data_IF_035377613329
#
_entry.id   IF_035377613329
#
_cell.length_a   1.000
_cell.length_b   1.000
_cell.length_c   1.000
_cell.angle_alpha   90.00
_cell.angle_beta   90.00
_cell.angle_gamma   90.00
#
_symmetry.space_group_name_H-M   'P 1'
#
loop_
_entity.id
_entity.type
_entity.pdbx_description
1 polymer ?
#
# COMPACT_ATOMS: atom_id res chain seq x y z
N UNK A 1 23.95 -28.84 -2.58
CA UNK A 1 24.51 -28.22 -3.91
C UNK A 1 24.84 -26.38 -3.62
N UNK A 2 26.56 -26.12 -3.77
CA UNK A 2 26.45 -24.56 -3.67
C UNK A 2 26.43 -23.89 -4.69
N UNK A 3 25.50 -22.91 -4.48
CA UNK A 3 24.28 -22.25 -5.95
C UNK A 3 25.58 -21.44 -5.86
N UNK A 4 26.33 -20.95 -7.04
CA UNK A 4 27.66 -19.95 -7.62
C UNK A 4 26.92 -18.59 -7.61
N UNK A 5 27.26 -17.66 -6.89
CA UNK A 5 26.72 -16.04 -6.46
C UNK A 5 27.09 -15.54 -7.30
N UNK A 6 27.60 -16.23 -8.62
CA UNK A 6 28.09 -15.37 -9.81
C UNK A 6 27.52 -15.32 -11.46
N UNK A 7 26.19 -16.00 -11.16
CA UNK A 7 25.02 -16.78 -11.97
C UNK A 7 23.85 -16.16 -11.81
N UNK A 8 23.97 -14.92 -10.88
CA UNK A 8 22.82 -14.41 -10.75
C UNK A 8 22.68 -13.12 -11.29
N UNK A 9 21.45 -13.09 -12.56
CA UNK A 9 21.61 -12.06 -13.55
C UNK A 9 21.06 -10.93 -12.43
N UNK A 10 21.52 -9.81 -12.75
CA UNK A 10 20.79 -8.63 -11.05
C UNK A 10 19.34 -8.57 -12.09
N UNK A 11 18.40 -8.43 -10.89
CA UNK A 11 17.20 -8.10 -11.17
C UNK A 11 17.41 -6.43 -11.23
N UNK A 12 16.94 -5.82 -12.30
CA UNK A 12 16.53 -4.58 -13.12
C UNK A 12 15.91 -3.75 -11.68
N UNK A 13 17.10 -2.89 -11.20
CA UNK A 13 16.42 -1.92 -10.15
C UNK A 13 15.31 -1.14 -10.68
N UNK A 14 13.93 -1.16 -9.74
CA UNK A 14 12.80 -0.48 -9.49
C UNK A 14 13.19 0.78 -9.35
N UNK A 15 12.96 1.97 -10.13
CA UNK A 15 13.19 3.15 -9.35
C UNK A 15 11.95 4.04 -10.05
N UNK A 16 11.69 4.37 -8.87
CA UNK A 16 10.24 5.42 -9.58
C UNK A 16 9.55 6.73 -8.54
N UNK A 17 8.78 7.41 -9.07
CA UNK A 17 8.27 8.08 -7.88
C UNK A 17 6.70 7.98 -7.57
N UNK A 18 6.09 8.66 -7.13
CA UNK A 18 4.67 9.06 -6.83
C UNK A 18 4.26 10.29 -7.76
N UNK A 19 4.05 10.28 -9.59
CA UNK A 19 3.81 10.99 -10.63
C UNK A 19 2.29 11.75 -10.05
N UNK A 20 2.55 12.79 -10.69
CA UNK A 20 1.38 13.78 -10.79
C UNK A 20 0.23 13.07 -11.72
N UNK A 21 -0.87 12.45 -11.58
CA UNK A 21 -2.40 12.42 -11.63
C UNK A 21 -3.05 12.68 -12.91
N UNK A 22 -3.20 14.19 -12.55
CA UNK A 22 -3.91 14.73 -13.49
C UNK A 22 -3.91 14.23 -14.81
N UNK A 23 -4.90 13.90 -15.73
CA UNK A 23 -5.39 13.12 -16.56
C UNK A 23 -5.51 11.64 -16.30
N UNK A 24 -5.73 11.30 -14.94
CA UNK A 24 -5.89 10.03 -14.18
C UNK A 24 -4.86 9.02 -14.60
N UNK A 25 -4.81 7.65 -13.55
CA UNK A 25 -4.16 6.79 -13.62
C UNK A 25 -2.89 6.56 -15.13
N UNK A 26 -3.71 6.64 -15.77
CA UNK A 26 -2.98 6.32 -17.46
C UNK A 26 -1.33 7.21 -17.71
N UNK A 27 -2.41 8.87 -17.68
CA UNK A 27 -0.82 9.65 -17.66
C UNK A 27 -0.12 9.93 -16.57
N UNK A 28 -0.47 9.21 -15.76
CA UNK A 28 0.70 9.53 -14.44
C UNK A 28 1.56 8.07 -14.97
N UNK A 29 1.44 7.10 -15.92
CA UNK A 29 2.15 6.00 -16.26
C UNK A 29 2.81 6.66 -17.51
N UNK A 30 2.60 7.45 -18.30
CA UNK A 30 3.28 8.04 -19.14
C UNK A 30 4.20 8.91 -18.59
N UNK A 31 3.65 9.46 -17.52
CA UNK A 31 5.17 10.51 -17.17
C UNK A 31 6.12 9.61 -16.43
N UNK A 32 5.65 8.88 -15.83
CA UNK A 32 7.03 7.93 -15.31
C UNK A 32 7.64 7.48 -16.41
N UNK A 33 7.05 7.21 -18.07
CA UNK A 33 7.97 5.91 -18.65
C UNK A 33 8.68 7.27 -19.43
N UNK A 34 8.15 8.97 -19.56
CA UNK A 34 8.54 9.74 -20.33
C UNK A 34 9.88 10.50 -19.46
N UNK A 35 10.28 10.00 -17.69
CA UNK A 35 11.17 10.57 -17.24
C UNK A 35 11.92 9.06 -17.32
N UNK A 36 11.98 8.14 -17.56
CA UNK A 36 13.24 6.77 -17.24
C UNK A 36 12.49 5.98 -16.28
N UNK A 37 11.63 5.84 -15.28
CA UNK A 37 11.27 5.56 -14.48
C UNK A 37 10.68 4.02 -14.81
N UNK A 38 11.07 3.16 -14.03
CA UNK A 38 10.74 1.51 -14.18
C UNK A 38 9.90 1.38 -13.17
N UNK A 39 9.52 2.29 -12.29
CA UNK A 39 8.53 1.69 -10.93
C UNK A 39 7.43 2.97 -11.09
N UNK A 40 6.26 3.29 -10.59
CA UNK A 40 5.34 4.07 -10.14
C UNK A 40 4.62 3.72 -9.09
N UNK A 41 4.26 5.02 -8.52
CA UNK A 41 3.43 4.66 -7.03
C UNK A 41 1.93 5.93 -7.89
N UNK A 42 0.82 5.44 -7.23
CA UNK A 42 -0.54 5.77 -7.90
C UNK A 42 -1.31 6.14 -6.65
N UNK A 43 -2.08 7.20 -6.54
CA UNK A 43 -3.42 7.21 -6.49
C UNK A 43 -4.41 6.43 -7.04
N UNK A 44 -5.25 5.48 -6.27
CA UNK A 44 -6.25 4.73 -7.43
C UNK A 44 -7.57 5.30 -7.04
N UNK A 45 -7.61 6.41 -6.07
CA UNK A 45 -9.08 7.16 -6.11
C UNK A 45 -8.33 8.30 -4.89
N UNK A 46 -9.30 9.55 -5.01
CA UNK A 46 -9.01 10.38 -4.66
C UNK A 46 -8.54 10.50 -3.18
N UNK A 47 -7.72 10.73 -2.53
CA UNK A 47 -6.94 10.27 -1.24
C UNK A 47 -7.41 10.97 -0.09
N UNK A 48 -8.08 11.93 -0.21
CA UNK A 48 -8.91 13.02 0.78
C UNK A 48 -10.93 12.30 1.27
N UNK A 49 -10.79 11.20 0.63
CA UNK A 49 -12.45 10.74 0.72
C UNK A 49 -12.21 9.32 1.06
N UNK A 50 -13.72 9.16 2.16
CA UNK A 50 -13.31 7.54 2.28
C UNK A 50 -14.63 7.15 1.30
N UNK A 51 -15.50 8.02 0.79
CA UNK A 51 -16.63 6.74 0.36
C UNK A 51 -16.59 6.59 -1.60
N UNK A 52 -15.25 6.68 -1.71
CA UNK A 52 -14.75 6.15 -3.51
C UNK A 52 -15.35 4.60 -3.40
N UNK A 53 -15.97 4.23 -4.65
CA UNK A 53 -16.48 2.84 -4.71
C UNK A 53 -15.21 2.03 -5.22
N UNK A 54 -15.81 0.81 -4.42
CA UNK A 54 -14.49 -0.51 -4.65
C UNK A 54 -14.16 0.02 -6.52
N UNK A 55 -15.35 -0.22 -7.37
CA UNK A 55 -15.33 -0.79 -8.66
C UNK A 55 -14.30 0.42 -9.19
N UNK A 56 -13.31 -0.25 -10.14
CA UNK A 56 -12.80 0.16 -11.43
C UNK A 56 -13.38 -0.02 -12.70
N UNK A 57 -13.94 1.17 -13.58
CA UNK A 57 -14.43 0.70 -14.93
C UNK A 57 -13.38 0.44 -15.40
N UNK A 58 -13.79 -0.97 -16.75
CA UNK A 58 -13.25 -1.86 -17.20
C UNK A 58 -11.70 -1.18 -18.82
N UNK A 59 -12.60 0.07 -18.85
CA UNK A 59 -12.09 0.97 -19.65
C UNK A 59 -11.10 1.92 -19.27
N UNK A 60 -10.76 1.94 -17.71
CA UNK A 60 -9.94 3.29 -17.22
C UNK A 60 -8.80 1.93 -16.48
N UNK A 61 -9.18 0.43 -16.56
CA UNK A 61 -7.88 -0.58 -16.23
C UNK A 61 -7.35 -0.76 -17.60
N UNK A 62 -8.12 -0.84 -18.86
CA UNK A 62 -7.51 -0.86 -20.29
C UNK A 62 -6.82 -0.10 -20.48
N UNK A 63 -7.11 1.74 -20.29
CA UNK A 63 -6.53 2.05 -20.58
C UNK A 63 -4.98 2.48 -19.85
N UNK A 64 -4.97 1.90 -18.14
CA UNK A 64 -3.89 1.90 -17.91
C UNK A 64 -3.01 1.18 -17.43
N UNK A 65 -3.25 0.11 -17.87
CA UNK A 65 -2.45 -1.53 -18.55
C UNK A 65 -1.80 -1.20 -19.84
N UNK A 66 -2.23 -0.37 -20.79
CA UNK A 66 -1.93 -0.07 -22.28
C UNK A 66 -0.61 0.81 -21.93
N UNK A 67 -1.37 2.21 -21.01
CA UNK A 67 -0.05 2.84 -20.95
C UNK A 67 0.87 2.81 -20.18
N UNK A 68 0.83 1.48 -19.28
CA UNK A 68 2.27 1.07 -18.73
C UNK A 68 2.80 0.08 -19.54
N UNK A 69 2.48 -0.69 -20.61
CA UNK A 69 3.28 -0.99 -21.61
C UNK A 69 3.59 -0.56 -22.75
N UNK A 70 3.58 1.05 -23.18
CA UNK A 70 4.00 1.73 -23.79
C UNK A 70 5.39 2.50 -22.81
N UNK A 71 4.75 2.61 -21.25
CA UNK A 71 6.20 3.37 -20.08
C UNK A 71 7.29 2.29 -20.13
N UNK A 72 6.96 0.94 -20.53
CA UNK A 72 7.77 -0.23 -20.31
C UNK A 72 8.11 -0.65 -18.69
N UNK A 73 6.80 -0.19 -18.12
CA UNK A 73 6.61 -0.16 -16.32
C UNK A 73 5.58 -1.61 -16.15
N UNK A 74 6.28 -2.70 -15.88
CA UNK A 74 5.46 -3.89 -15.12
C UNK A 74 4.61 -3.13 -14.24
N UNK A 75 3.32 -4.03 -14.40
CA UNK A 75 1.85 -3.58 -13.50
C UNK A 75 2.68 -4.63 -11.63
N UNK A 76 3.66 -5.36 -11.57
CA UNK A 76 4.32 -5.74 -10.28
C UNK A 76 5.20 -4.85 -9.95
N UNK A 77 5.85 -3.91 -10.84
CA UNK A 77 6.62 -2.46 -10.11
C UNK A 77 5.57 -1.62 -9.97
N UNK A 78 4.66 -1.50 -9.94
CA UNK A 78 3.26 -0.38 -9.33
C UNK A 78 2.98 -0.66 -7.49
N UNK A 79 2.78 0.52 -7.06
CA UNK A 79 2.18 0.37 -5.66
C UNK A 79 0.91 1.54 -5.53
N UNK A 80 -0.02 1.07 -5.57
CA UNK A 80 -0.91 2.09 -4.95
C UNK A 80 -0.70 2.59 -3.65
N UNK A 81 -0.70 4.27 -3.27
CA UNK A 81 -0.58 4.65 -2.07
C UNK A 81 -2.07 4.54 -1.70
N UNK A 82 -2.65 4.00 -0.27
CA UNK A 82 -4.01 4.62 0.38
C UNK A 82 -4.10 5.91 0.91
N UNK A 83 -5.34 6.71 0.89
CA UNK A 83 -5.56 7.84 1.29
C UNK A 83 -4.97 7.85 2.54
N UNK A 84 -4.50 9.17 3.00
CA UNK A 84 -4.27 9.49 4.09
C UNK A 84 -4.97 9.57 5.56
N UNK A 85 -6.44 9.79 5.23
CA UNK A 85 -7.40 10.10 5.83
C UNK A 85 -7.71 8.69 6.71
N UNK A 86 -7.15 7.47 6.56
CA UNK A 86 -7.36 6.27 7.10
C UNK A 86 -6.51 6.31 8.03
N UNK A 87 -7.21 5.64 9.62
CA UNK A 87 -7.25 5.17 10.87
C UNK A 87 -7.50 4.41 10.86
N UNK A 88 -6.42 3.04 10.71
CA UNK A 88 -7.42 2.13 11.08
C UNK A 88 -6.09 1.44 12.75
N UNK A 89 -5.89 2.84 12.98
CA UNK A 89 -5.24 2.12 14.71
C UNK A 89 -6.55 3.20 15.34
N UNK A 90 -7.55 3.63 15.35
CA UNK A 90 -8.31 4.24 15.83
C UNK A 90 -9.08 3.24 16.87
N UNK A 91 -9.42 3.84 18.32
CA UNK A 91 -10.32 2.85 19.37
C UNK A 91 -11.74 3.61 19.05
N UNK A 92 -12.28 4.76 18.08
CA UNK A 92 -13.47 4.77 17.80
C UNK A 92 -14.04 4.07 16.75
N UNK A 93 -15.27 3.03 17.40
CA UNK A 93 -15.32 1.92 16.14
C UNK A 93 -16.05 2.44 15.12
N UNK A 94 -16.80 4.05 15.20
CA UNK A 94 -17.35 3.73 13.57
C UNK A 94 -16.29 4.49 12.77
N UNK A 95 -15.24 4.76 13.47
CA UNK A 95 -13.83 5.53 12.50
C UNK A 95 -13.30 4.14 11.78
N UNK A 96 -13.13 3.27 12.83
CA UNK A 96 -12.07 1.75 12.71
C UNK A 96 -12.85 1.42 11.18
N UNK A 97 -13.87 0.93 11.86
CA UNK A 97 -14.98 0.01 10.58
C UNK A 97 -15.09 1.00 9.67
N UNK A 98 -15.19 2.44 9.49
CA UNK A 98 -15.14 3.38 8.07
C UNK A 98 -13.76 3.15 7.28
N UNK A 99 -12.39 3.59 8.66
CA UNK A 99 -11.20 3.07 8.00
C UNK A 99 -11.13 1.33 7.22
N UNK A 100 -11.27 0.02 7.94
CA UNK A 100 -11.33 -1.16 7.51
C UNK A 100 -11.75 -0.81 6.25
N UNK A 101 -13.13 -0.47 6.05
CA UNK A 101 -13.93 -0.74 4.66
C UNK A 101 -13.05 -0.09 3.87
N UNK A 102 -12.17 1.33 4.22
CA UNK A 102 -11.90 1.95 2.74
C UNK A 102 -10.47 1.21 2.52
N UNK A 103 -9.88 0.64 3.45
CA UNK A 103 -8.88 -0.35 3.10
C UNK A 103 -9.24 -1.47 2.14
N UNK A 104 -10.06 -2.18 2.47
CA UNK A 104 -11.11 -3.43 1.72
C UNK A 104 -11.15 -2.56 0.81
N UNK A 105 -11.66 -1.43 0.16
CA UNK A 105 -12.14 -1.03 -1.13
C UNK A 105 -10.88 -0.52 -1.94
N UNK A 106 -9.59 -0.09 -1.32
CA UNK A 106 -8.96 0.06 -2.03
C UNK A 106 -7.57 -1.13 -2.16
N UNK A 107 -7.78 -2.69 -1.41
CA UNK A 107 -7.34 -3.16 -1.75
C UNK A 107 -8.02 -3.88 -3.46
N UNK A 108 -9.38 -4.01 -3.00
CA UNK A 108 -10.52 -4.43 -4.39
C UNK A 108 -10.01 -3.84 -5.67
N UNK A 109 -9.52 -2.40 -5.48
CA UNK A 109 -8.98 -1.68 -6.86
C UNK A 109 -7.75 -1.88 -7.42
N UNK A 110 -7.24 -1.87 -6.59
CA UNK A 110 -5.71 -2.26 -6.79
C UNK A 110 -5.30 -3.44 -7.19
N UNK A 111 -6.75 -4.61 -6.81
CA UNK A 111 -6.58 -6.25 -7.48
C UNK A 111 -6.94 -5.88 -8.75
N UNK A 112 -7.92 -5.43 -8.82
CA UNK A 112 -8.66 -4.99 -10.17
C UNK A 112 -7.39 -4.28 -11.43
N UNK A 113 -6.76 -3.39 -10.65
CA UNK A 113 -5.46 -2.77 -11.38
C UNK A 113 -4.46 -3.68 -11.45
N UNK A 114 -4.70 -5.05 -10.75
CA UNK A 114 -3.23 -6.12 -10.75
C UNK A 114 -2.50 -5.16 -10.93
N UNK A 115 -2.08 -4.46 -9.66
CA UNK A 115 -0.60 -3.96 -9.18
C UNK A 115 -0.47 -4.54 -7.94
N UNK A 116 1.24 -4.40 -7.89
CA UNK A 116 1.67 -5.30 -6.31
C UNK A 116 1.08 -4.80 -5.77
N UNK A 117 1.13 -4.07 -4.87
CA UNK A 117 0.60 -3.40 -3.43
C UNK A 117 -0.16 -2.54 -2.95
N UNK A 118 -0.85 -2.29 -2.01
CA UNK A 118 -1.20 -1.20 -1.44
C UNK A 118 -0.44 -0.73 -0.13
N UNK A 119 0.21 0.05 -0.39
CA UNK A 119 0.90 0.94 0.62
C UNK A 119 -0.26 1.93 1.43
N UNK A 120 -0.23 1.76 2.79
CA UNK A 120 -0.83 2.55 3.60
C UNK A 120 -0.47 3.05 5.57
N UNK A 121 -0.37 4.16 5.97
CA UNK A 121 -0.46 4.68 6.85
C UNK A 121 -1.62 3.89 8.13
N UNK A 122 -0.50 3.40 8.76
CA UNK A 122 -1.55 2.54 10.14
C UNK A 122 -2.47 3.55 10.72
N UNK A 123 -1.92 4.88 10.83
CA UNK A 123 -2.90 5.52 11.63
C UNK A 123 -2.33 5.46 13.15
N UNK A 124 -2.97 6.65 13.93
CA UNK A 124 -2.69 6.73 15.24
C UNK A 124 -4.01 6.20 16.46
N UNK A 125 -3.01 5.49 17.59
CA UNK A 125 -4.04 5.26 18.87
C UNK A 125 -4.19 6.39 19.71
N UNK A 126 -5.26 7.16 19.43
CA UNK A 126 -5.88 8.45 20.28
C UNK A 126 -6.44 7.94 22.01
N UNK A 127 -6.57 6.47 21.82
CA UNK A 127 -6.82 6.48 23.37
C UNK A 127 -4.89 6.12 24.27
N UNK A 128 -4.05 6.53 23.67
CA UNK A 128 -2.63 6.07 23.88
C UNK A 128 -2.07 4.83 24.36
N UNK A 129 -3.05 3.25 23.88
CA UNK A 129 -3.03 2.24 23.43
C UNK A 129 -2.45 1.75 22.53
N UNK A 130 -0.94 1.89 22.63
CA UNK A 130 -0.35 1.50 21.31
C UNK A 130 -0.35 0.12 20.86
N UNK A 131 -0.25 -0.79 21.79
CA UNK A 131 -1.02 -2.49 21.61
C UNK A 131 -1.92 -2.73 20.65
N UNK A 132 -3.25 -2.11 21.85
CA UNK A 132 -4.25 -2.27 21.04
C UNK A 132 -4.32 -1.30 19.85
N UNK A 133 -3.57 -0.38 19.36
CA UNK A 133 -3.30 0.03 17.99
C UNK A 133 -3.11 -0.99 17.34
N UNK A 134 -1.79 -1.74 17.65
CA UNK A 134 -1.33 -2.81 16.98
C UNK A 134 -1.98 -3.57 16.18
N UNK A 135 -2.97 -3.90 17.23
CA UNK A 135 -3.48 -5.04 17.02
C UNK A 135 -5.13 -4.56 16.19
N UNK A 136 -5.75 -3.29 16.24
CA UNK A 136 -6.72 -3.19 15.24
C UNK A 136 -6.12 -2.73 13.94
N UNK A 137 -5.12 -2.69 13.92
CA UNK A 137 -4.68 -2.38 12.35
C UNK A 137 -4.38 -4.02 11.94
N UNK A 138 -3.95 -4.68 12.80
CA UNK A 138 -3.78 -6.11 12.24
C UNK A 138 -4.90 -6.55 11.78
N UNK A 139 -5.89 -6.15 12.66
CA UNK A 139 -7.74 -6.83 12.56
C UNK A 139 -8.26 -6.26 11.08
N UNK A 140 -8.07 -4.66 10.81
CA UNK A 140 -8.38 -4.46 9.42
C UNK A 140 -7.57 -5.08 8.26
N UNK A 141 -6.04 -5.40 8.54
CA UNK A 141 -5.64 -6.15 7.26
C UNK A 141 -6.46 -7.34 7.22
N UNK A 142 -6.31 -8.16 7.95
CA UNK A 142 -7.10 -9.46 8.07
C UNK A 142 -8.53 -9.29 7.16
N UNK A 143 -9.15 -8.25 8.11
CA UNK A 143 -10.74 -8.10 7.13
C UNK A 143 -10.60 -8.37 5.54
N UNK A 144 -9.65 -6.89 4.90
CA UNK A 144 -9.14 -6.41 3.86
C UNK A 144 -8.54 -8.51 3.25
N UNK A 145 -7.81 -8.55 3.48
CA UNK A 145 -7.03 -10.17 2.91
C UNK A 145 -7.99 -11.38 3.19
N UNK A 146 -8.65 -11.15 3.67
CA UNK A 146 -9.93 -11.80 3.86
C UNK A 146 -10.97 -12.10 2.62
N UNK A 147 -11.42 -11.17 2.36
CA UNK A 147 -12.46 -10.05 1.98
C UNK A 147 -12.07 -10.05 0.08
N UNK A 148 -10.73 -9.76 0.11
CA UNK A 148 -10.18 -9.59 -1.18
C UNK A 148 -9.66 -10.59 -1.60
N UNK A 149 -9.97 -11.70 -2.48
CA UNK A 149 -8.86 -12.49 -3.12
C UNK A 149 -7.99 -11.72 -4.43
N UNK A 150 -7.13 -12.62 -4.61
CA UNK A 150 -5.40 -12.02 -5.73
C UNK A 150 -4.27 -12.01 -4.75
N UNK A 151 -3.29 -11.29 -6.38
CA UNK A 151 -1.81 -11.77 -5.54
C UNK A 151 -1.53 -10.29 -4.98
N UNK A 152 -2.52 -8.93 -4.99
CA UNK A 152 -2.26 -7.59 -4.57
C UNK A 152 -1.73 -7.65 -3.24
N UNK A 153 -0.94 -7.44 -2.58
CA UNK A 153 -0.47 -7.10 -1.09
C UNK A 153 -0.58 -5.98 -0.56
N UNK A 154 -1.36 -5.72 1.18
CA UNK A 154 -1.08 -4.97 1.76
C UNK A 154 0.34 -4.71 2.54
N UNK A 155 1.25 -3.47 1.97
CA UNK A 155 2.11 -2.60 2.65
C UNK A 155 2.18 -1.81 3.85
N UNK A 156 2.08 -2.06 4.83
CA UNK A 156 1.88 -1.11 6.34
C UNK A 156 3.18 -0.71 6.46
N UNK A 157 2.78 1.04 5.98
CA UNK A 157 4.05 1.84 5.97
C UNK A 157 4.82 2.06 7.83
N UNK A 158 6.04 2.56 7.44
CA UNK A 158 6.37 3.16 8.80
C UNK A 158 5.71 4.44 9.31
N UNK A 159 6.01 5.08 9.84
CA UNK A 159 5.28 6.64 10.21
C UNK A 159 6.58 7.24 11.39
N UNK A 160 6.52 8.38 11.13
CA UNK A 160 7.49 9.48 11.72
C UNK A 160 7.22 9.42 12.89
N UNK A 161 6.47 9.52 13.53
CA UNK A 161 6.07 8.86 14.94
C UNK A 161 5.73 9.96 15.89
N UNK A 162 4.86 10.93 14.89
CA UNK A 162 4.17 12.17 15.32
C UNK A 162 3.04 11.97 16.52
N UNK A 163 2.90 12.04 17.76
CA UNK A 163 1.90 11.83 18.34
C UNK A 163 1.63 10.11 18.61
N UNK A 164 0.72 9.50 18.74
CA UNK A 164 -0.06 8.44 18.93
C UNK A 164 0.48 7.53 17.78
N UNK A 165 0.76 7.88 16.58
CA UNK A 165 1.01 7.20 15.17
C UNK A 165 1.78 5.99 15.66
N UNK A 166 1.25 4.42 14.99
CA UNK A 166 1.46 3.70 14.81
C UNK A 166 2.59 3.20 13.75
N UNK A 167 3.55 2.29 13.97
CA UNK A 167 4.74 2.15 13.22
C UNK A 167 5.95 2.63 12.95
N UNK A 168 5.97 3.45 13.99
CA UNK A 168 6.87 4.13 14.45
C UNK A 168 8.24 3.26 14.69
N UNK A 169 8.59 2.29 15.45
CA UNK A 169 9.31 1.28 15.44
C UNK A 169 8.73 0.02 14.59
N UNK A 170 10.35 -0.59 14.84
CA UNK A 170 10.36 -2.04 13.86
C UNK A 170 8.95 -3.23 14.60
N UNK A 171 9.22 -2.81 15.91
CA UNK A 171 8.71 -3.85 17.08
C UNK A 171 7.32 -3.74 16.51
N UNK A 172 6.13 -2.44 16.29
CA UNK A 172 4.96 -2.17 16.00
C UNK A 172 5.22 -2.50 14.79
N UNK A 173 5.57 -2.20 13.68
CA UNK A 173 5.30 -2.88 12.17
C UNK A 173 5.66 -4.55 12.09
N UNK A 174 6.22 -5.18 13.06
CA UNK A 174 7.06 -6.52 12.77
C UNK A 174 5.32 -7.44 13.78
N UNK A 175 5.02 -6.49 14.67
CA UNK A 175 3.86 -6.59 15.62
C UNK A 175 1.82 -6.67 15.11
N UNK A 176 2.34 -5.85 13.80
CA UNK A 176 1.09 -5.58 12.91
C UNK A 176 1.01 -7.06 11.97
N UNK A 177 2.09 -7.55 11.36
CA UNK A 177 2.47 -8.18 10.59
C UNK A 177 2.40 -10.13 11.00
N UNK A 178 2.91 -9.95 12.42
CA UNK A 178 3.18 -11.57 13.07
C UNK A 178 1.93 -11.77 13.55
N UNK A 179 1.02 -10.46 13.88
CA UNK A 179 -0.55 -10.86 14.36
C UNK A 179 -1.47 -11.19 13.44
N UNK A 180 -1.09 -10.97 11.69
CA UNK A 180 -1.85 -11.65 10.64
C UNK A 180 -1.78 -13.47 10.82
N UNK A 181 -3.30 -13.99 10.60
CA UNK A 181 -3.23 -15.70 10.50
C UNK A 181 -1.76 -16.05 9.26
N UNK A 182 -1.23 -17.06 9.41
CA UNK A 182 -0.23 -17.41 8.79
C UNK A 182 -0.56 -17.34 7.03
N UNK A 183 -2.11 -18.01 7.16
CA UNK A 183 -2.13 -17.99 5.68
C UNK A 183 -2.15 -16.57 4.66
N UNK A 184 -2.43 -15.59 5.75
CA UNK A 184 -2.49 -14.50 4.81
C UNK A 184 -0.90 -13.61 4.62
N UNK A 185 -0.29 -14.09 5.62
CA UNK A 185 1.20 -13.32 5.43
C UNK A 185 1.80 -13.39 4.28
N UNK A 186 2.18 -14.04 3.47
CA UNK A 186 2.50 -14.50 2.20
C UNK A 186 1.85 -12.49 1.14
N UNK A 187 0.81 -12.41 1.52
CA UNK A 187 -0.15 -11.12 0.95
C UNK A 187 0.01 -9.83 1.96
N UNK A 188 1.17 -9.60 2.66
CA UNK A 188 1.72 -8.81 3.67
C UNK A 188 2.74 -8.41 3.79
N UNK A 189 3.19 -7.21 4.10
CA UNK A 189 4.58 -6.49 3.87
C UNK A 189 4.49 -5.13 4.89
N UNK A 190 5.75 -4.27 4.64
CA UNK A 190 5.89 -3.27 4.57
C UNK A 190 6.47 -2.30 3.70
N UNK A 191 6.04 -0.77 4.03
CA UNK A 191 6.91 0.16 3.29
C UNK A 191 7.76 0.96 4.34
N UNK A 192 9.22 1.32 3.63
CA UNK A 192 9.93 1.40 4.45
C UNK A 192 10.24 3.12 4.03
N UNK A 193 9.59 4.34 4.38
CA UNK A 193 9.69 5.60 4.28
C UNK A 193 11.02 6.20 5.07
N UNK A 194 11.75 6.77 4.22
CA UNK A 194 12.99 6.81 4.55
C UNK A 194 12.92 8.33 5.91
N UNK A 195 12.54 9.10 4.93
CA UNK A 195 12.18 10.45 5.52
C UNK A 195 10.91 10.24 6.95
N UNK A 196 10.44 9.17 7.08
CA UNK A 196 9.40 8.92 8.61
C UNK A 196 10.63 8.34 9.44
N UNK A 197 11.28 7.31 8.88
CA UNK A 197 12.68 6.84 9.67
C UNK A 197 13.35 7.62 10.19
N UNK A 198 13.82 8.72 9.55
CA UNK A 198 14.74 9.88 10.06
C UNK A 198 14.00 10.67 10.91
N UNK A 199 12.87 11.08 10.79
CA UNK A 199 12.56 12.05 11.54
C UNK A 199 11.58 11.13 13.11
N UNK A 200 11.64 9.85 13.05
CA UNK A 200 11.34 8.99 13.92
C UNK A 200 12.41 8.89 15.10
N UNK A 201 13.90 9.02 14.66
CA UNK A 201 14.75 9.53 15.66
C UNK A 201 15.67 7.77 15.34
#
# INVERSE_FOLDING_TARGET
AHVDPSTRTPMPRLIGAHTIDIGGIPMAARRAGNAGMTALQIFSAIPKYYNEKAGVKPERVTAFHAALAEAGIARTAVIVHAGYVLNCATPDAEKWERAATALTKELERSTTLQVRGVCFHPGAATDNDRDAGVARVATAMTRALETVDGATKLLVENSAGAGNTIGRTVQEVAGILTSLPPSLRARAGYGLDTCHLFASG
#
